data_IF_165828332755
#
_entry.id   IF_165828332755
#
_cell.length_a   1.000
_cell.length_b   1.000
_cell.length_c   1.000
_cell.angle_alpha   90.00
_cell.angle_beta   90.00
_cell.angle_gamma   90.00
#
_symmetry.space_group_name_H-M   'P 1'
#
loop_
_entity.id
_entity.type
_entity.pdbx_description
1 polymer ?
#
# COMPACT_ATOMS: atom_id res chain seq x y z
N UNK A 1 -11.46 5.56 -26.43
CA UNK A 1 -11.41 5.62 -25.34
C UNK A 1 -10.67 4.93 -24.30
N UNK A 2 -10.11 5.68 -23.48
CA UNK A 2 -9.32 4.87 -21.98
C UNK A 2 -10.14 5.37 -20.93
N UNK A 3 -10.74 4.56 -20.26
CA UNK A 3 -11.01 4.85 -19.17
C UNK A 3 -10.54 4.46 -17.81
N UNK A 4 -10.05 5.82 -17.66
CA UNK A 4 -9.19 5.34 -16.22
C UNK A 4 -9.91 6.13 -14.90
N UNK A 5 -9.35 4.92 -13.85
CA UNK A 5 -9.67 5.27 -12.72
C UNK A 5 -8.94 5.55 -11.41
N UNK A 6 -9.01 6.42 -9.81
CA UNK A 6 -8.01 6.80 -9.53
C UNK A 6 -9.21 6.85 -8.53
N UNK A 7 -8.44 6.20 -7.03
CA UNK A 7 -8.54 6.27 -5.50
C UNK A 7 -7.93 7.03 -4.97
N UNK A 8 -9.19 8.05 -4.10
CA UNK A 8 -8.60 9.03 -3.77
C UNK A 8 -8.87 8.97 -1.88
N UNK A 9 -7.95 8.73 -1.10
CA UNK A 9 -8.29 8.42 0.09
C UNK A 9 -8.62 10.01 0.93
N UNK A 10 -9.32 9.48 1.85
CA UNK A 10 -10.04 11.06 2.48
C UNK A 10 -8.51 11.97 2.95
N UNK A 11 -7.65 11.17 3.39
CA UNK A 11 -6.47 12.12 3.50
C UNK A 11 -5.80 13.01 2.29
N UNK A 12 -5.96 12.70 0.89
CA UNK A 12 -6.09 12.77 -0.51
C UNK A 12 -4.59 12.45 -0.62
N UNK A 13 -4.60 11.34 -0.45
CA UNK A 13 -3.56 10.39 -1.12
C UNK A 13 -4.30 9.83 -2.18
N UNK A 14 -3.37 9.66 -3.69
CA UNK A 14 -3.89 9.26 -4.84
C UNK A 14 -3.23 8.48 -5.27
N UNK A 15 -4.45 6.96 -5.42
CA UNK A 15 -3.57 5.48 -6.43
C UNK A 15 -4.53 5.88 -7.34
N UNK A 16 -4.01 5.20 -8.57
CA UNK A 16 -4.10 4.50 -9.85
C UNK A 16 -4.71 3.37 -9.69
N UNK A 17 -6.35 2.91 -10.36
CA UNK A 17 -6.73 1.57 -10.02
C UNK A 17 -5.94 0.56 -9.66
N UNK A 18 -4.55 0.12 -10.25
CA UNK A 18 -3.82 -1.02 -9.99
C UNK A 18 -3.11 -0.70 -8.61
N UNK A 19 -2.59 -0.06 -8.23
CA UNK A 19 -2.11 0.58 -6.87
C UNK A 19 -3.18 0.66 -5.77
N UNK A 20 -3.97 0.85 -5.56
CA UNK A 20 -5.19 0.54 -5.21
C UNK A 20 -5.83 -0.92 -4.70
N UNK A 21 -5.64 -1.31 -6.21
CA UNK A 21 -5.70 -3.13 -5.70
C UNK A 21 -5.05 -3.75 -5.40
N UNK A 22 -3.70 -3.58 -5.72
CA UNK A 22 -2.42 -4.33 -4.85
C UNK A 22 -2.10 -3.84 -3.40
N UNK A 23 -2.59 -2.51 -2.98
CA UNK A 23 -2.64 -2.21 -1.73
C UNK A 23 -3.73 -3.01 -0.91
N UNK A 24 -4.93 -2.78 -1.47
CA UNK A 24 -6.20 -3.97 -0.93
C UNK A 24 -6.18 -5.05 -0.62
N UNK A 25 -5.36 -5.71 -1.58
CA UNK A 25 -4.78 -7.17 -1.78
C UNK A 25 -3.60 -7.53 -0.55
N UNK A 26 -3.06 -6.40 -0.47
CA UNK A 26 -1.66 -6.71 0.36
C UNK A 26 -1.47 -6.32 1.92
N UNK A 27 -2.17 -5.04 2.32
CA UNK A 27 -2.39 -5.01 4.07
C UNK A 27 -3.50 -4.36 3.93
N UNK A 28 -3.88 -3.80 2.81
CA UNK A 28 -5.83 -3.13 3.24
C UNK A 28 -5.53 -2.05 4.08
N UNK A 29 -4.24 -1.00 3.48
CA UNK A 29 -4.39 -0.10 4.64
C UNK A 29 -3.65 1.33 3.45
N UNK A 30 -3.79 2.68 3.45
CA UNK A 30 -3.46 3.53 3.31
C UNK A 30 -2.44 3.59 3.68
N UNK A 31 -0.69 4.28 2.97
CA UNK A 31 0.42 4.48 4.02
C UNK A 31 0.90 5.23 3.59
N UNK A 32 -0.35 6.73 3.67
CA UNK A 32 -0.10 8.15 4.45
C UNK A 32 -1.01 8.53 5.39
N UNK A 33 -2.22 7.77 5.88
CA UNK A 33 -2.52 8.18 7.37
C UNK A 33 -3.02 6.45 7.63
N UNK A 34 -2.54 5.39 7.57
CA UNK A 34 -3.06 4.40 8.34
C UNK A 34 -4.50 3.50 8.18
N UNK A 35 -5.72 4.10 7.64
CA UNK A 35 -6.93 3.83 7.53
C UNK A 35 -6.83 2.79 6.40
N UNK A 36 -8.25 2.09 6.50
CA UNK A 36 -7.96 0.89 5.43
C UNK A 36 -8.40 1.88 4.64
N UNK A 37 -8.28 1.38 3.17
CA UNK A 37 -8.29 1.27 2.19
C UNK A 37 -10.51 1.02 1.48
N UNK A 38 -10.28 -0.38 1.67
CA UNK A 38 -11.45 -1.02 1.37
C UNK A 38 -12.02 -1.26 3.14
N UNK A 39 -13.20 -0.48 3.31
CA UNK A 39 -13.60 -0.79 4.57
C UNK A 39 -14.24 -2.20 5.15
N UNK A 40 -14.88 -2.37 3.82
CA UNK A 40 -15.15 -3.48 3.31
C UNK A 40 -14.73 -5.50 3.78
N UNK A 41 -12.76 -5.17 3.60
CA UNK A 41 -12.42 -6.16 3.94
C UNK A 41 -11.14 -5.87 5.24
N UNK A 42 -10.69 -6.82 6.07
CA UNK A 42 -10.07 -6.53 7.03
C UNK A 42 -8.95 -5.93 6.64
N UNK A 43 -7.97 -5.33 7.85
CA UNK A 43 -6.91 -4.90 7.39
C UNK A 43 -5.57 -6.21 7.84
N UNK A 44 -4.52 -6.00 6.68
CA UNK A 44 -3.51 -7.33 6.75
C UNK A 44 -2.39 -6.64 7.69
N UNK A 45 -2.34 -6.76 8.87
CA UNK A 45 -0.54 -6.40 9.82
C UNK A 45 0.31 -7.89 9.16
N UNK A 46 1.28 -7.15 8.20
CA UNK A 46 2.45 -8.06 8.01
C UNK A 46 2.95 -7.97 9.29
N UNK A 47 3.32 -9.40 10.17
CA UNK A 47 4.11 -9.65 10.26
C UNK A 47 5.32 -9.40 10.02
N UNK A 48 6.27 -8.66 10.78
CA UNK A 48 7.53 -8.03 10.39
C UNK A 48 8.35 -9.19 10.95
N UNK A 49 8.81 -10.18 10.14
CA UNK A 49 9.93 -11.40 10.44
C UNK A 49 10.97 -10.48 10.35
N UNK A 50 11.66 -10.62 12.01
CA UNK A 50 12.72 -9.78 12.06
C UNK A 50 13.97 -10.55 10.51
N UNK A 51 14.04 -9.91 10.08
CA UNK A 51 15.43 -10.73 8.73
C UNK A 51 16.22 -9.48 8.50
N UNK A 52 17.24 -9.73 9.46
CA UNK A 52 18.21 -8.78 9.17
C UNK A 52 18.88 -8.36 8.04
N UNK A 53 18.44 -6.86 7.75
CA UNK A 53 18.68 -6.38 6.62
C UNK A 53 20.61 -6.27 6.98
N UNK A 54 21.10 -6.69 5.95
CA UNK A 54 22.51 -7.29 5.59
C UNK A 54 22.95 -5.83 4.83
N UNK A 55 23.40 -4.64 5.17
CA UNK A 55 23.39 -3.75 3.90
C UNK A 55 25.08 -3.96 3.83
N UNK A 56 25.53 -4.88 2.64
CA UNK A 56 26.72 -4.98 2.10
C UNK A 56 27.14 -3.90 1.41
N UNK A 57 27.86 -2.74 2.04
CA UNK A 57 28.32 -1.84 1.49
C UNK A 57 29.10 -1.94 0.42
N UNK A 58 28.64 -2.37 -0.60
CA UNK A 58 29.47 -2.51 -2.16
C UNK A 58 29.12 -1.69 -3.42
N UNK A 59 28.77 -0.30 -3.05
CA UNK A 59 29.24 0.60 -3.96
C UNK A 59 29.82 1.64 -3.54
N UNK A 60 31.07 1.66 -3.83
CA UNK A 60 31.91 2.89 -3.83
C UNK A 60 32.41 3.72 -5.02
#
# INVERSE_FOLDING_TARGET
EVLKFTYICECGAIYCDNCARALINLENICWVCDVPIDYSKPVKQIEEEPGEITFDKKYK
#
